data_IF_373386354212
#
_entry.id   IF_373386354212
#
_cell.length_a   1.000
_cell.length_b   1.000
_cell.length_c   1.000
_cell.angle_alpha   90.00
_cell.angle_beta   90.00
_cell.angle_gamma   90.00
#
_symmetry.space_group_name_H-M   'P 1'
#
loop_
_entity.id
_entity.type
_entity.pdbx_description
1 polymer ?
#
# COMPACT_ATOMS: atom_id res chain seq x y z
N UNK A 1 13.32 30.00 -17.35
CA UNK A 1 12.93 29.15 -15.56
C UNK A 1 13.23 27.63 -15.43
N UNK A 2 13.84 27.46 -14.30
CA UNK A 2 14.41 26.49 -13.65
C UNK A 2 13.14 25.32 -13.78
N UNK A 3 12.80 24.43 -14.75
CA UNK A 3 11.78 23.52 -14.55
C UNK A 3 11.26 22.90 -13.40
N UNK A 4 12.66 22.22 -12.90
CA UNK A 4 13.05 21.73 -11.45
C UNK A 4 12.71 22.15 -10.13
N UNK A 5 12.62 23.61 -10.43
CA UNK A 5 11.98 24.19 -9.33
C UNK A 5 10.43 24.70 -9.34
N UNK A 6 9.77 24.23 -10.59
CA UNK A 6 8.34 25.09 -10.55
C UNK A 6 7.97 23.92 -9.41
N UNK A 7 6.56 24.57 -8.47
CA UNK A 7 5.90 23.30 -7.83
C UNK A 7 5.26 22.39 -8.35
N UNK A 8 5.13 22.54 -9.91
CA UNK A 8 4.19 21.31 -10.58
C UNK A 8 5.24 20.25 -10.66
N UNK A 9 6.51 20.92 -10.64
CA UNK A 9 7.65 19.73 -10.68
C UNK A 9 7.78 18.61 -9.26
N UNK A 10 6.84 18.75 -8.37
CA UNK A 10 7.19 18.73 -6.93
C UNK A 10 5.91 17.36 -6.95
N UNK A 11 4.81 18.09 -7.24
CA UNK A 11 3.39 17.26 -8.18
C UNK A 11 4.07 16.12 -9.10
N UNK A 12 4.68 16.00 -10.15
CA UNK A 12 4.73 15.52 -10.86
C UNK A 12 5.62 14.45 -10.36
N UNK A 13 6.64 14.71 -9.49
CA UNK A 13 7.27 13.58 -8.97
C UNK A 13 6.61 12.87 -7.95
N UNK A 14 6.03 13.18 -7.14
CA UNK A 14 4.74 12.31 -6.53
C UNK A 14 3.91 11.45 -7.37
N UNK A 15 3.58 12.11 -8.74
CA UNK A 15 1.98 11.54 -9.59
C UNK A 15 3.33 10.14 -10.09
N UNK A 16 4.57 10.78 -10.44
CA UNK A 16 5.31 9.39 -11.52
C UNK A 16 5.51 8.36 -10.34
N UNK A 17 5.97 8.46 -8.91
CA UNK A 17 6.04 7.25 -8.21
C UNK A 17 5.10 6.92 -7.87
N UNK A 18 3.66 7.54 -8.19
CA UNK A 18 2.36 6.12 -7.84
C UNK A 18 2.09 5.95 -9.16
N UNK A 19 2.42 6.24 -9.99
CA UNK A 19 2.08 6.28 -11.35
C UNK A 19 2.51 4.44 -12.12
N UNK A 20 2.94 4.04 -11.14
CA UNK A 20 4.03 2.76 -12.06
C UNK A 20 2.86 1.74 -11.22
N UNK A 21 2.55 0.34 -11.90
CA UNK A 21 1.66 -0.26 -11.58
C UNK A 21 1.68 -0.74 -10.36
N UNK A 22 3.31 -1.95 -9.79
CA UNK A 22 3.17 -2.63 -9.04
C UNK A 22 3.68 -1.48 -7.42
N UNK A 23 3.98 -0.35 -7.75
CA UNK A 23 4.05 0.47 -6.88
C UNK A 23 2.65 1.45 -6.51
N UNK A 24 1.67 1.23 -7.37
CA UNK A 24 -0.04 1.45 -6.77
C UNK A 24 -0.69 0.31 -6.37
N UNK A 25 0.16 -0.67 -6.93
CA UNK A 25 -0.62 -2.12 -6.21
C UNK A 25 -0.43 -2.19 -4.71
N UNK A 26 1.21 -1.73 -4.34
CA UNK A 26 1.83 -1.67 -3.16
C UNK A 26 1.00 -0.75 -2.33
N UNK A 27 1.14 0.67 -2.72
CA UNK A 27 0.58 1.82 -1.75
C UNK A 27 -1.15 1.50 -1.58
N UNK A 28 -1.87 1.02 -2.58
CA UNK A 28 -3.49 0.23 -1.99
C UNK A 28 -2.95 -0.99 -1.17
N UNK A 29 -2.81 -1.70 -1.15
CA UNK A 29 -2.53 -2.50 -0.12
C UNK A 29 -2.18 -2.26 1.45
N UNK A 30 -1.70 -1.16 1.19
CA UNK A 30 -1.54 -0.16 2.52
C UNK A 30 -2.50 0.53 3.14
N UNK A 31 -3.63 0.76 2.44
CA UNK A 31 -4.70 1.93 2.66
C UNK A 31 -5.68 0.95 3.85
N UNK A 32 -5.47 -0.23 3.94
CA UNK A 32 -6.01 -0.90 5.20
C UNK A 32 -5.33 -0.75 6.58
N UNK A 33 -4.27 0.18 6.85
CA UNK A 33 -3.70 0.60 8.02
C UNK A 33 -2.94 -0.04 8.22
N UNK A 34 -2.73 -1.48 7.87
CA UNK A 34 -1.22 -2.29 8.31
C UNK A 34 -0.32 -2.32 7.81
N UNK A 35 0.33 -2.27 8.23
CA UNK A 35 2.01 -2.12 8.22
C UNK A 35 2.42 -3.47 7.57
N UNK A 36 3.08 -3.66 6.47
CA UNK A 36 3.66 -4.98 5.70
C UNK A 36 4.93 -4.89 5.71
N UNK A 37 5.52 -6.30 5.77
CA UNK A 37 7.19 -6.49 4.61
C UNK A 37 6.88 -6.23 3.53
N UNK A 38 7.96 -6.50 3.05
CA UNK A 38 8.43 -6.12 1.68
C UNK A 38 8.46 -7.33 0.80
N UNK A 39 8.59 -8.91 1.72
CA UNK A 39 7.83 -9.97 1.25
C UNK A 39 6.42 -9.79 0.66
N UNK A 40 5.63 -9.32 1.72
CA UNK A 40 4.06 -9.71 1.51
C UNK A 40 4.19 -8.63 0.21
N UNK A 41 4.69 -7.52 0.26
CA UNK A 41 4.47 -6.34 -0.59
C UNK A 41 4.92 -6.79 -2.16
N UNK A 42 6.03 -8.01 -2.16
CA UNK A 42 6.08 -8.03 -3.17
C UNK A 42 5.45 -9.12 -4.02
N UNK A 43 4.72 -10.13 -2.93
CA UNK A 43 3.35 -10.86 -3.64
C UNK A 43 2.48 -10.16 -3.77
N UNK A 44 2.31 -8.88 -3.04
CA UNK A 44 1.31 -8.37 -3.73
C UNK A 44 0.97 -7.91 -5.07
N UNK A 45 2.45 -7.30 -5.43
CA UNK A 45 2.33 -6.74 -6.44
C UNK A 45 2.78 -7.94 -7.48
N UNK A 46 3.24 -8.85 -7.35
CA UNK A 46 3.62 -9.87 -8.50
C UNK A 46 5.16 -9.36 -8.56
N UNK A 47 5.84 -9.27 -8.07
CA UNK A 47 7.59 -8.89 -8.60
C UNK A 47 8.68 -9.50 -7.68
N UNK A 48 9.28 -9.40 -7.85
CA UNK A 48 10.87 -10.19 -7.05
C UNK A 48 10.83 -9.36 -5.89
N UNK A 49 11.46 -9.99 -5.03
CA UNK A 49 11.71 -9.26 -3.48
C UNK A 49 12.82 -8.12 -3.96
N UNK A 50 13.73 -8.25 -4.86
CA UNK A 50 14.76 -7.34 -5.08
C UNK A 50 14.14 -6.33 -5.99
N UNK A 51 12.63 -6.73 -6.79
CA UNK A 51 11.97 -5.60 -7.60
C UNK A 51 11.58 -4.04 -6.46
N UNK A 52 10.63 -5.53 -5.57
CA UNK A 52 10.28 -4.76 -4.22
C UNK A 52 10.81 -3.74 -3.42
N UNK A 53 12.12 -3.77 -3.27
CA UNK A 53 13.05 -3.15 -2.64
C UNK A 53 13.16 -2.01 -3.53
N UNK A 54 13.29 -2.40 -4.56
CA UNK A 54 13.36 -1.08 -5.86
C UNK A 54 12.63 0.19 -5.50
N UNK A 55 11.05 -0.47 -5.85
CA UNK A 55 10.03 0.12 -5.49
C UNK A 55 9.48 0.86 -4.12
N UNK A 56 9.79 -0.04 -3.28
CA UNK A 56 9.71 0.48 -1.58
C UNK A 56 10.60 1.49 -1.12
N UNK A 57 11.96 1.75 -1.91
CA UNK A 57 12.66 2.76 -2.16
C UNK A 57 12.50 3.85 -2.83
N UNK A 58 11.81 3.75 -3.59
CA UNK A 58 11.64 4.97 -4.53
C UNK A 58 10.07 5.51 -3.59
N UNK A 59 9.39 4.81 -2.83
CA UNK A 59 7.76 5.20 -2.56
C UNK A 59 8.37 6.08 -0.85
N UNK A 60 9.60 5.35 -0.51
CA UNK A 60 10.06 6.07 0.75
C UNK A 60 10.64 7.45 0.60
N UNK A 61 11.55 7.20 -0.32
CA UNK A 61 12.33 8.79 -1.03
C UNK A 61 11.24 9.61 -1.58
N UNK A 62 9.68 9.31 -1.88
CA UNK A 62 9.04 10.20 -2.00
C UNK A 62 8.01 10.59 -1.21
N UNK A 63 8.42 10.06 -0.08
CA UNK A 63 7.48 10.12 1.44
C UNK A 63 6.36 9.92 1.65
N UNK A 64 5.93 8.85 0.88
CA UNK A 64 4.67 8.03 0.53
C UNK A 64 4.39 6.96 1.25
N UNK A 65 5.43 6.29 1.64
CA UNK A 65 5.09 5.38 2.91
C UNK A 65 6.47 5.66 3.56
N UNK A 66 6.31 5.34 4.85
CA UNK A 66 7.37 5.06 6.01
C UNK A 66 7.35 3.68 6.51
N UNK A 67 9.11 3.28 6.94
CA UNK A 67 9.78 2.24 7.21
C UNK A 67 9.37 2.11 8.50
N UNK A 68 8.97 1.29 9.37
CA UNK A 68 9.39 1.02 10.77
C UNK A 68 10.13 -0.72 11.01
N UNK A 69 11.29 -0.51 11.68
CA UNK A 69 12.04 -1.77 11.75
C UNK A 69 12.30 -2.31 12.80
N UNK A 70 11.79 -3.46 13.50
CA UNK A 70 11.47 -3.95 14.75
C UNK A 70 12.37 -5.36 14.34
N UNK A 71 13.66 -5.18 15.06
CA UNK A 71 14.17 -6.46 14.91
C UNK A 71 15.09 -6.75 13.60
N UNK A 72 14.64 -7.55 13.22
CA UNK A 72 15.54 -7.96 11.57
C UNK A 72 14.73 -7.40 10.54
N UNK A 73 13.38 -7.44 11.09
CA UNK A 73 12.28 -7.12 9.80
C UNK A 73 12.02 -5.37 9.76
N UNK A 74 11.21 -4.99 8.56
CA UNK A 74 11.15 -3.90 8.19
C UNK A 74 9.52 -4.09 7.75
N UNK A 75 8.77 -3.04 8.33
CA UNK A 75 7.65 -2.87 8.07
C UNK A 75 7.35 -1.67 7.25
N UNK A 76 6.53 -1.68 6.23
CA UNK A 76 5.77 -0.67 5.39
C UNK A 76 4.43 0.04 5.88
N UNK A 77 4.53 1.15 5.98
CA UNK A 77 3.28 2.04 5.91
C UNK A 77 3.22 3.04 5.30
N UNK A 78 1.43 3.27 5.14
CA UNK A 78 1.55 4.82 4.44
C UNK A 78 2.07 5.83 5.09
N UNK A 79 2.64 6.92 4.82
CA UNK A 79 3.58 7.82 5.60
C UNK A 79 1.92 8.85 6.38
N UNK A 80 1.25 8.89 5.99
CA UNK A 80 0.16 9.73 7.06
C UNK A 80 -1.17 9.76 6.06
N UNK A 81 -2.29 10.39 6.57
CA UNK A 81 -3.75 10.60 6.34
C UNK A 81 -4.03 10.96 4.30
N UNK A 82 -2.29 11.95 4.32
CA UNK A 82 -2.86 12.59 3.48
C UNK A 82 -2.47 11.75 2.33
N UNK A 83 -2.02 10.56 2.36
CA UNK A 83 -1.50 9.59 1.33
C UNK A 83 -2.78 8.82 1.21
N UNK A 84 -3.72 8.81 2.18
CA UNK A 84 -4.70 7.97 1.98
C UNK A 84 -5.61 8.73 0.95
N UNK A 85 -5.56 9.91 1.60
CA UNK A 85 -6.72 10.68 0.63
C UNK A 85 -6.64 11.20 -0.73
N UNK A 86 -5.26 11.23 -0.63
CA UNK A 86 -4.00 11.41 -2.28
C UNK A 86 -5.01 10.12 -2.77
N UNK A 87 -4.80 8.77 -2.87
CA UNK A 87 -5.35 7.46 -3.28
C UNK A 87 -6.28 7.59 -3.60
N UNK A 88 -7.29 7.87 -2.72
CA UNK A 88 -8.76 7.89 -2.73
C UNK A 88 -9.78 8.58 -3.78
N UNK A 89 -8.68 9.58 -3.58
CA UNK A 89 -8.77 10.80 -5.25
C UNK A 89 -9.09 10.12 -5.90
N UNK A 90 -7.51 9.46 -6.59
CA UNK A 90 -7.17 8.91 -7.44
C UNK A 90 -8.17 7.72 -7.90
N UNK A 91 -8.80 6.75 -7.07
CA UNK A 91 -9.54 5.89 -7.41
C UNK A 91 -10.90 6.57 -7.90
N UNK A 92 -11.61 7.84 -7.21
CA UNK A 92 -12.39 8.33 -8.11
C UNK A 92 -12.89 9.47 -9.00
N UNK A 93 -11.10 9.01 -9.75
CA UNK A 93 -11.00 10.29 -10.47
C UNK A 93 -10.86 8.70 -11.91
N UNK A 94 -10.26 7.87 -11.70
CA UNK A 94 -10.14 6.31 -12.59
C UNK A 94 -11.32 5.67 -12.80
N UNK A 95 -12.06 6.23 -12.27
CA UNK A 95 -13.81 5.50 -11.96
C UNK A 95 -13.87 4.16 -11.19
N UNK A 96 -12.86 3.53 -10.17
CA UNK A 96 -13.05 2.74 -9.73
C UNK A 96 -13.67 2.26 -8.20
N UNK A 97 -13.76 1.59 -8.22
CA UNK A 97 -14.84 1.56 -7.22
C UNK A 97 -14.17 0.57 -6.18
N UNK A 98 -13.53 1.00 -4.60
CA UNK A 98 -12.96 0.38 -4.13
C UNK A 98 -14.17 0.05 -2.91
N UNK A 99 -13.46 -1.12 -2.06
CA UNK A 99 -14.61 -0.59 -0.52
C UNK A 99 -13.95 0.43 -0.05
N UNK A 100 -15.04 0.66 1.02
CA UNK A 100 -14.84 2.01 1.81
C UNK A 100 -13.52 1.26 2.85
N UNK A 101 -12.66 1.96 2.80
CA UNK A 101 -11.24 2.34 3.73
C UNK A 101 -11.97 2.16 5.10
N UNK A 102 -11.81 1.08 5.78
CA UNK A 102 -12.62 1.08 7.43
C UNK A 102 -10.98 0.80 7.94
N UNK A 103 -10.65 1.92 8.67
CA UNK A 103 -9.09 2.14 9.60
C UNK A 103 -9.68 0.87 10.31
N UNK A 104 -8.80 -0.79 9.86
CA UNK A 104 -9.24 -1.41 11.05
C UNK A 104 -8.82 -1.55 12.31
N UNK A 105 -9.82 -2.10 12.21
CA UNK A 105 -9.82 -2.60 12.96
C UNK A 105 -9.72 -4.15 13.60
N UNK A 106 -9.44 -4.11 13.84
CA UNK A 106 -8.71 -5.00 13.83
C UNK A 106 -8.61 -6.12 14.11
N UNK A 107 -8.56 -6.53 13.93
CA UNK A 107 -8.49 -7.44 13.72
C UNK A 107 -8.23 -8.35 14.06
N UNK A 108 -8.39 -9.31 13.64
CA UNK A 108 -8.09 -9.52 13.92
C UNK A 108 -7.57 -10.81 13.13
N UNK A 109 -7.52 -10.99 12.80
CA UNK A 109 -6.87 -10.90 11.70
C UNK A 109 -7.35 -10.80 10.68
N UNK A 110 -7.50 -10.39 10.71
CA UNK A 110 -7.24 -10.18 10.07
C UNK A 110 -6.63 -10.62 8.94
N UNK A 111 -6.27 -11.15 9.59
CA UNK A 111 -5.80 -11.79 9.02
C UNK A 111 -5.15 -11.91 8.42
N UNK A 112 -5.59 -11.79 9.09
CA UNK A 112 -4.54 -12.11 8.24
C UNK A 112 -4.79 -12.31 7.17
N UNK A 113 -5.11 -12.06 7.34
CA UNK A 113 -4.51 -11.65 6.39
C UNK A 113 -5.18 -11.38 5.44
N UNK A 114 -5.81 -11.43 5.25
CA UNK A 114 -5.21 -10.79 4.45
C UNK A 114 -5.86 -10.31 3.27
N UNK A 115 -5.80 -10.49 3.38
CA UNK A 115 -5.60 -10.29 2.43
C UNK A 115 -6.04 -10.62 2.38
N UNK A 116 -5.80 -10.39 2.97
CA UNK A 116 -5.21 -10.75 1.90
C UNK A 116 -6.01 -11.03 1.77
N UNK A 117 -6.22 -10.57 2.10
CA UNK A 117 -6.31 -11.50 1.85
C UNK A 117 -6.48 -11.42 0.97
N UNK A 118 -6.39 -11.55 1.57
CA UNK A 118 -6.03 -12.15 0.94
C UNK A 118 -5.98 -12.57 0.92
N UNK A 119 -6.48 -12.99 1.19
CA UNK A 119 -5.84 -13.38 1.27
C UNK A 119 -6.31 -13.54 1.46
N UNK A 120 -6.06 -13.47 1.90
CA UNK A 120 -5.97 -14.11 1.51
C UNK A 120 -6.81 -13.93 2.21
N UNK A 121 -5.97 -13.73 2.22
CA UNK A 121 -6.27 -14.42 2.34
C UNK A 121 -7.46 -14.39 2.64
N UNK A 122 -6.85 -14.55 3.14
CA UNK A 122 -6.87 -15.21 3.31
C UNK A 122 -6.80 -14.88 4.35
N UNK A 123 -6.93 -14.89 4.46
CA UNK A 123 -6.67 -14.85 4.84
C UNK A 123 -7.11 -15.33 5.37
N UNK A 124 -7.85 -15.42 5.68
CA UNK A 124 -7.81 -15.37 5.02
C UNK A 124 -8.99 -15.59 5.89
N UNK A 125 -9.41 -15.62 6.11
CA UNK A 125 -9.05 -15.65 6.12
C UNK A 125 -10.69 -15.72 6.58
N UNK A 126 -10.71 -16.17 6.86
CA UNK A 126 -11.32 -15.61 7.42
C UNK A 126 -12.44 -15.50 7.27
N UNK A 127 -12.50 -16.12 7.66
CA UNK A 127 -13.29 -15.75 7.88
C UNK A 127 -13.87 -15.02 8.61
N UNK A 128 -13.87 -15.70 9.12
CA UNK A 128 -14.04 -14.98 8.48
C UNK A 128 -14.21 -14.56 8.96
N UNK A 129 -14.41 -14.35 8.64
CA UNK A 129 -13.84 -14.08 8.37
C UNK A 129 -13.75 -13.64 7.74
N UNK A 130 -13.44 -13.38 7.76
CA UNK A 130 -13.00 -13.12 7.79
C UNK A 130 -12.63 -12.81 6.75
N UNK A 131 -12.55 -12.69 7.03
CA UNK A 131 -11.56 -11.76 6.55
C UNK A 131 -12.01 -12.12 5.98
N UNK A 132 -11.69 -11.75 5.42
CA UNK A 132 -10.97 -11.89 4.91
C UNK A 132 -10.40 -11.21 4.32
N UNK A 133 -9.94 -11.41 4.44
CA UNK A 133 -9.14 -10.59 3.97
C UNK A 133 -9.69 -10.66 3.18
N UNK A 134 -9.32 -10.40 3.13
CA UNK A 134 -9.00 -10.95 2.91
C UNK A 134 -9.22 -10.60 2.06
N UNK A 135 -9.13 -10.71 2.52
CA UNK A 135 -8.45 -10.70 1.96
C UNK A 135 -8.61 -10.68 1.25
N UNK A 136 -8.59 -10.15 1.49
CA UNK A 136 -8.83 -10.29 0.84
C UNK A 136 -8.65 -10.95 0.89
N UNK A 137 -8.95 -9.94 0.82
CA UNK A 137 -8.44 -10.41 0.61
C UNK A 137 -8.28 -10.51 0.47
#
# INVERSE_FOLDING_TARGET
>A
MNVENHPDAAVSRIAAAIGEPARAHMLYCLMDGHARTSTELAVVAGVSPSTASVHLNRLTTAHLVKVLVQGKHRFYSLEGPNVAHTLEGLSVLAGVRRGKFVPSTPSRLRAARTCYDHMAGTVGVSPDNNTSFTIKV
#
